data_IF_029317888276
#
_entry.id   IF_029317888276
#
_cell.length_a   1.000
_cell.length_b   1.000
_cell.length_c   1.000
_cell.angle_alpha   90.00
_cell.angle_beta   90.00
_cell.angle_gamma   90.00
#
_symmetry.space_group_name_H-M   'P 1'
#
loop_
_entity.id
_entity.type
_entity.pdbx_description
1 polymer ?
#
# COMPACT_ATOMS: atom_id res chain seq x y z
N UNK A 1 17.40 11.64 -16.63
CA UNK A 1 16.67 10.80 -17.05
C UNK A 1 15.46 11.13 -16.56
N UNK A 2 14.45 10.63 -17.62
CA UNK A 2 12.98 11.29 -18.03
C UNK A 2 12.38 10.24 -16.26
N UNK A 3 11.57 11.30 -15.57
CA UNK A 3 10.87 10.55 -14.63
C UNK A 3 9.68 9.68 -15.27
N UNK A 4 9.87 8.27 -15.33
CA UNK A 4 8.86 7.10 -15.89
C UNK A 4 7.85 7.85 -15.28
N UNK A 5 6.47 7.77 -15.97
CA UNK A 5 5.15 8.48 -15.31
C UNK A 5 4.59 6.91 -14.81
N UNK A 6 4.05 7.13 -13.69
CA UNK A 6 3.87 5.46 -12.96
C UNK A 6 2.39 5.68 -13.07
N UNK A 7 1.65 4.71 -13.84
CA UNK A 7 0.56 3.87 -14.03
C UNK A 7 -0.04 4.14 -12.81
N UNK A 8 -1.41 4.32 -12.58
CA UNK A 8 -2.07 4.17 -11.68
C UNK A 8 -2.42 2.77 -11.14
N UNK A 9 -1.85 2.31 -10.27
CA UNK A 9 -2.11 0.91 -9.73
C UNK A 9 -2.99 0.60 -8.74
N UNK A 10 -4.05 -0.04 -9.24
CA UNK A 10 -5.56 -0.03 -8.64
C UNK A 10 -5.54 -0.97 -7.40
N UNK A 11 -5.52 0.44 -6.59
CA UNK A 11 -5.73 -0.31 -4.51
C UNK A 11 -7.08 -0.85 -4.42
N UNK A 12 -7.07 -2.52 -4.81
CA UNK A 12 -8.31 -3.12 -3.85
C UNK A 12 -8.52 -3.74 -2.94
N UNK A 13 -9.35 -4.28 -2.11
CA UNK A 13 -9.11 -4.97 -1.12
C UNK A 13 -7.82 -5.84 -0.95
N UNK A 14 -8.12 -7.18 -1.83
CA UNK A 14 -7.64 -8.02 -1.90
C UNK A 14 -6.36 -7.70 -1.95
N UNK A 15 -6.35 -6.57 -3.08
CA UNK A 15 -4.60 -6.45 -3.46
C UNK A 15 -3.80 -5.66 -2.18
N UNK A 16 -4.45 -4.78 -1.43
CA UNK A 16 -3.88 -4.13 -0.31
C UNK A 16 -3.77 -5.38 1.05
N UNK A 17 -4.53 -6.23 0.87
CA UNK A 17 -4.45 -7.51 2.06
C UNK A 17 -3.17 -7.85 1.42
N UNK A 18 -2.97 -8.62 0.18
CA UNK A 18 -1.80 -9.43 -0.67
C UNK A 18 -0.23 -8.56 -0.47
N UNK A 19 -0.93 -7.35 -0.30
CA UNK A 19 0.62 -6.55 -0.36
C UNK A 19 1.25 -6.68 0.95
N UNK A 20 -0.05 -5.99 1.98
CA UNK A 20 0.88 -6.00 3.41
C UNK A 20 1.22 -7.31 3.88
N UNK A 21 0.51 -8.46 3.46
CA UNK A 21 1.15 -9.98 3.61
C UNK A 21 2.88 -10.27 3.24
N UNK A 22 2.49 -9.60 2.28
CA UNK A 22 4.18 -9.83 0.97
C UNK A 22 4.83 -9.34 1.40
N UNK A 23 4.58 -8.01 2.33
CA UNK A 23 5.52 -7.09 3.24
C UNK A 23 5.86 -7.66 4.63
N UNK A 24 5.06 -9.17 5.06
CA UNK A 24 5.18 -9.65 6.49
C UNK A 24 4.28 -8.77 7.62
N UNK A 25 3.87 -7.44 6.93
CA UNK A 25 3.38 -6.72 8.19
C UNK A 25 1.54 -7.61 8.64
N UNK A 26 1.74 -6.94 9.79
CA UNK A 26 0.34 -7.41 10.69
C UNK A 26 -0.40 -6.09 10.58
N UNK A 27 -1.76 -6.17 10.55
CA UNK A 27 -3.02 -4.89 10.44
C UNK A 27 -2.19 -3.77 11.51
N UNK A 28 -1.77 -4.32 12.98
CA UNK A 28 -1.38 -3.07 13.86
C UNK A 28 0.06 -2.24 13.22
N UNK A 29 0.89 -2.97 12.90
CA UNK A 29 2.17 -2.74 12.23
C UNK A 29 1.76 -2.04 11.19
N UNK A 30 0.98 -2.06 10.13
CA UNK A 30 0.51 -1.60 8.79
C UNK A 30 0.04 -0.09 9.34
N UNK A 31 -1.02 0.14 10.25
CA UNK A 31 -1.26 0.84 10.75
C UNK A 31 -0.62 1.89 11.25
N UNK A 32 0.41 1.52 12.21
CA UNK A 32 1.32 2.17 12.74
C UNK A 32 2.58 2.84 11.80
N UNK A 33 2.84 2.07 10.48
CA UNK A 33 3.89 2.77 9.44
C UNK A 33 2.99 3.54 8.19
N UNK A 34 1.51 3.38 8.68
CA UNK A 34 0.81 4.63 7.30
C UNK A 34 0.40 5.62 8.41
N UNK A 35 0.83 5.64 10.09
CA UNK A 35 0.27 6.78 10.91
C UNK A 35 -1.36 6.79 11.02
N UNK A 36 -1.92 5.57 11.14
CA UNK A 36 -3.35 5.34 11.19
C UNK A 36 -3.88 4.29 12.33
N UNK A 37 -4.83 4.78 12.77
CA UNK A 37 -5.26 3.56 13.99
C UNK A 37 -5.14 2.73 13.56
N UNK A 38 -5.93 1.48 14.11
CA UNK A 38 -5.92 0.10 13.64
C UNK A 38 -7.19 -0.07 12.56
N UNK A 39 -8.10 0.70 13.41
CA UNK A 39 -9.72 0.49 12.85
C UNK A 39 -10.02 1.48 11.71
N UNK A 40 -9.00 2.34 11.46
CA UNK A 40 -8.57 3.26 10.12
C UNK A 40 -8.44 1.98 9.44
N UNK A 41 -6.81 1.92 9.31
CA UNK A 41 -6.22 0.85 8.41
C UNK A 41 -7.48 -0.43 8.30
N UNK A 42 -8.12 -1.13 8.91
CA UNK A 42 -9.15 -1.86 8.83
C UNK A 42 -10.12 -1.74 7.68
N UNK A 43 -10.54 -0.39 8.25
CA UNK A 43 -11.65 0.64 7.38
C UNK A 43 -11.49 0.49 5.66
N UNK A 44 -10.00 1.29 5.50
CA UNK A 44 -8.78 1.41 4.34
C UNK A 44 -8.80 -0.08 3.52
N UNK A 45 -8.85 -1.29 4.05
CA UNK A 45 -8.11 -2.18 3.42
C UNK A 45 -9.77 -3.13 3.16
N UNK A 46 -10.42 -2.94 4.20
CA UNK A 46 -11.86 -3.50 3.68
C UNK A 46 -13.05 -2.74 2.56
N UNK A 47 -12.78 -1.41 2.60
CA UNK A 47 -13.86 -0.70 2.00
C UNK A 47 -12.75 -0.13 0.66
N UNK A 48 -11.56 -0.64 0.76
CA UNK A 48 -11.06 0.50 -0.87
C UNK A 48 -11.34 -0.55 -2.27
N UNK A 49 -11.55 0.01 -3.01
CA UNK A 49 -12.09 0.01 -4.80
C UNK A 49 -13.43 0.45 -4.38
N UNK A 50 -14.31 0.54 -3.41
CA UNK A 50 -15.99 0.85 -3.43
C UNK A 50 -15.88 2.58 -3.59
N UNK A 51 -16.90 2.68 -4.21
CA UNK A 51 -17.50 3.91 -4.81
C UNK A 51 -17.63 5.29 -3.34
N UNK A 52 -17.54 4.60 -2.30
CA UNK A 52 -18.22 5.49 -0.82
C UNK A 52 -17.06 5.52 -0.18
N UNK A 53 -15.37 5.29 0.00
CA UNK A 53 -14.62 5.30 0.82
C UNK A 53 -13.38 5.59 0.49
N UNK A 54 -12.39 6.25 1.07
CA UNK A 54 -10.80 6.77 0.37
C UNK A 54 -10.01 5.53 1.20
N UNK A 55 -10.02 4.95 0.30
CA UNK A 55 -9.17 3.83 0.50
C UNK A 55 -7.60 4.80 0.80
N UNK A 56 -5.85 4.05 0.47
CA UNK A 56 -4.87 4.38 0.26
C UNK A 56 -4.81 5.34 -0.39
N UNK A 57 -4.30 6.40 -0.39
CA UNK A 57 -3.65 6.89 -1.49
C UNK A 57 -2.70 6.64 -2.43
N UNK A 58 -2.27 6.77 -3.88
CA UNK A 58 -1.81 6.30 -4.70
C UNK A 58 -0.15 6.11 -4.37
N UNK A 59 0.27 6.91 -3.74
CA UNK A 59 1.54 7.05 -3.05
C UNK A 59 2.10 6.00 -1.73
N UNK A 60 0.71 6.37 -1.16
CA UNK A 60 0.74 4.97 0.38
C UNK A 60 0.47 3.62 -0.40
N UNK A 61 0.10 3.35 -1.66
CA UNK A 61 -0.03 1.60 -1.53
C UNK A 61 1.28 1.73 -2.62
N UNK A 62 1.43 2.22 -3.40
CA UNK A 62 3.01 2.56 -3.83
C UNK A 62 4.00 2.14 -2.44
N UNK A 63 4.26 2.67 -1.69
CA UNK A 63 4.97 2.62 -0.35
C UNK A 63 4.51 1.11 -0.03
N UNK A 64 3.20 0.16 0.24
CA UNK A 64 2.91 -0.86 0.14
C UNK A 64 3.43 -1.76 -0.33
N UNK A 65 3.52 -1.36 -1.75
CA UNK A 65 4.06 -2.56 -2.78
C UNK A 65 5.38 -2.53 -2.73
N UNK A 66 6.15 -1.58 -2.64
CA UNK A 66 7.67 -1.58 -2.32
C UNK A 66 8.11 -2.19 -1.17
N UNK A 67 7.50 -2.52 0.60
CA UNK A 67 7.46 -2.80 0.75
C UNK A 67 7.49 -4.26 1.25
N UNK A 68 6.18 -4.87 0.62
CA UNK A 68 6.61 -6.05 -0.41
C UNK A 68 6.80 -6.94 -1.32
N UNK A 69 7.70 -5.63 -1.54
CA UNK A 69 8.78 -6.52 -2.95
C UNK A 69 7.98 -6.59 -4.32
N UNK A 70 6.74 -6.28 -4.56
CA UNK A 70 5.58 -6.06 -5.38
C UNK A 70 5.24 -4.65 -6.31
N UNK A 71 6.51 -3.74 -6.28
CA UNK A 71 5.94 -2.70 -6.86
C UNK A 71 6.40 -2.98 -8.66
N UNK A 72 5.72 -3.08 -9.82
CA UNK A 72 6.23 -3.25 -10.90
C UNK A 72 7.74 -2.54 -11.06
N UNK A 73 7.48 -1.64 -10.93
CA UNK A 73 8.85 -1.18 -11.88
C UNK A 73 10.12 -0.67 -10.76
N UNK A 74 10.12 -1.04 -9.10
CA UNK A 74 11.00 -0.42 -8.56
C UNK A 74 11.13 -1.31 -6.86
N UNK A 75 12.37 -1.04 -6.44
CA UNK A 75 12.18 -2.04 -5.64
C UNK A 75 13.31 -1.49 -4.36
N UNK A 76 12.88 -1.54 -3.08
CA UNK A 76 14.00 -0.53 -2.10
C UNK A 76 14.88 -1.53 -2.53
N UNK A 77 16.08 -0.85 -2.18
CA UNK A 77 17.71 -1.40 -2.20
C UNK A 77 17.71 -0.39 -0.63
N UNK A 78 18.93 -1.10 0.09
CA UNK A 78 19.22 -0.81 1.43
C UNK A 78 20.58 0.74 0.76
N UNK A 79 20.61 1.58 1.86
CA UNK A 79 20.86 2.72 1.61
C UNK A 79 22.93 2.51 1.93
N UNK A 80 23.63 3.19 0.48
CA UNK A 80 25.18 2.46 0.57
C UNK A 80 25.73 3.22 2.19
#
# INVERSE_FOLDING_TARGET
MPLKVLSMVPATAATIKAARQAAGLTQAEAAERFDYSLRVWQKKEAEAGTAKSGGLTQGEYELLLLLGNLHPDYALAPKK
#
